data_IF_305552125814
#
_entry.id   IF_305552125814
#
_cell.length_a   1.000
_cell.length_b   1.000
_cell.length_c   1.000
_cell.angle_alpha   90.00
_cell.angle_beta   90.00
_cell.angle_gamma   90.00
#
_symmetry.space_group_name_H-M   'P 1'
#
loop_
_entity.id
_entity.type
_entity.pdbx_description
1 polymer ?
#
# COMPACT_ATOMS: atom_id res chain seq x y z
N UNK A 1 9.92 -12.32 8.73
CA UNK A 1 10.32 -11.26 7.53
C UNK A 1 9.68 -10.11 7.07
N UNK A 2 10.58 -9.41 7.04
CA UNK A 2 9.67 -7.63 6.46
C UNK A 2 9.20 -8.05 4.94
N UNK A 3 8.53 -7.95 4.19
CA UNK A 3 8.31 -8.17 2.73
C UNK A 3 8.25 -6.70 2.32
N UNK A 4 8.50 -6.68 0.58
CA UNK A 4 8.39 -5.79 -0.28
C UNK A 4 7.25 -6.11 -1.13
N UNK A 5 6.23 -5.28 -1.43
CA UNK A 5 5.17 -5.41 -2.32
C UNK A 5 5.29 -4.39 -3.50
N UNK A 6 5.73 -4.74 -4.56
CA UNK A 6 5.64 -4.05 -5.50
C UNK A 6 4.13 -3.48 -6.05
N UNK A 7 4.30 -2.12 -6.52
CA UNK A 7 2.86 -1.55 -7.47
C UNK A 7 3.20 -1.91 -8.64
N UNK A 8 1.68 -2.59 -9.04
CA UNK A 8 1.91 -2.77 -10.86
C UNK A 8 0.01 -1.76 -11.09
N UNK A 9 0.70 -0.80 -11.63
CA UNK A 9 -0.75 -0.08 -12.24
C UNK A 9 -0.61 -0.44 -13.57
N UNK A 10 -2.20 -0.72 -13.93
CA UNK A 10 -2.38 -1.44 -14.79
C UNK A 10 -3.38 -0.33 -15.87
N UNK A 11 -2.71 1.43 -16.19
CA UNK A 11 -4.20 1.76 -16.39
C UNK A 11 -3.61 2.65 -17.37
N UNK A 12 -4.55 3.00 -18.37
CA UNK A 12 -3.93 3.72 -19.83
C UNK A 12 -2.53 4.66 -19.39
N UNK A 13 -2.99 5.59 -18.50
CA UNK A 13 -1.80 6.38 -18.75
C UNK A 13 -0.29 5.88 -18.62
N UNK A 14 -0.42 4.86 -17.85
CA UNK A 14 0.71 3.62 -17.33
C UNK A 14 1.32 3.23 -18.52
N UNK A 15 0.86 3.38 -19.46
CA UNK A 15 1.57 2.21 -20.56
C UNK A 15 0.64 2.92 -22.25
N UNK A 16 1.07 4.19 -22.34
CA UNK A 16 0.15 4.75 -23.26
C UNK A 16 0.28 4.74 -24.94
N UNK A 17 1.52 4.03 -25.01
CA UNK A 17 2.07 4.21 -26.59
C UNK A 17 1.68 2.86 -27.63
N UNK A 18 1.17 2.06 -27.06
CA UNK A 18 1.06 0.60 -27.82
C UNK A 18 -0.06 -0.12 -28.38
N UNK A 19 -1.27 0.90 -27.94
CA UNK A 19 -2.77 -0.36 -27.87
C UNK A 19 -2.68 -1.22 -27.00
N UNK A 20 -3.83 -1.75 -26.21
CA UNK A 20 -4.53 -2.78 -25.13
C UNK A 20 -3.04 -3.92 -25.33
N UNK A 21 -2.67 -4.61 -26.05
CA UNK A 21 -1.97 -5.90 -26.20
C UNK A 21 -0.85 -5.55 -25.73
N UNK A 22 -0.12 -4.42 -26.42
CA UNK A 22 1.05 -3.51 -25.67
C UNK A 22 1.17 -3.46 -24.60
N UNK A 23 0.52 -2.85 -23.71
CA UNK A 23 -0.02 -2.28 -22.43
C UNK A 23 0.10 -3.72 -21.61
N UNK A 24 -0.70 -4.46 -21.86
CA UNK A 24 -0.62 -5.93 -21.09
C UNK A 24 0.45 -6.65 -20.96
N UNK A 25 1.91 -7.23 -22.10
CA UNK A 25 2.75 -7.06 -22.08
C UNK A 25 3.81 -6.16 -21.88
N UNK A 26 3.75 -5.40 -21.34
CA UNK A 26 4.87 -4.54 -20.62
C UNK A 26 4.68 -3.66 -19.23
N UNK A 27 3.03 -4.35 -19.18
CA UNK A 27 2.45 -4.61 -17.42
C UNK A 27 3.28 -6.01 -17.11
N UNK A 28 2.66 -6.92 -17.56
CA UNK A 28 3.74 -7.94 -17.02
C UNK A 28 5.50 -8.45 -17.04
N UNK A 29 5.87 -7.55 -18.63
CA UNK A 29 7.46 -7.57 -18.21
C UNK A 29 7.51 -6.61 -17.20
N UNK A 30 6.72 -5.52 -16.55
CA UNK A 30 7.06 -4.79 -15.12
C UNK A 30 7.26 -5.68 -14.19
N UNK A 31 5.39 -6.96 -13.95
CA UNK A 31 5.49 -7.69 -12.58
C UNK A 31 6.76 -8.99 -12.99
N UNK A 32 7.48 -9.32 -13.52
CA UNK A 32 8.33 -9.52 -13.96
C UNK A 32 9.90 -9.19 -13.49
N UNK A 33 9.92 -7.72 -13.58
CA UNK A 33 10.60 -7.30 -13.46
C UNK A 33 10.89 -7.15 -11.65
N UNK A 34 10.03 -6.65 -11.11
CA UNK A 34 9.81 -6.33 -10.22
C UNK A 34 9.66 -7.80 -9.50
N UNK A 35 9.35 -9.35 -9.63
CA UNK A 35 9.99 -9.85 -8.84
C UNK A 35 11.30 -10.59 -9.10
N UNK A 36 12.37 -10.35 -10.16
CA UNK A 36 13.45 -10.43 -10.19
C UNK A 36 14.18 -9.63 -9.31
N UNK A 37 13.71 -8.25 -9.21
CA UNK A 37 14.00 -7.49 -7.78
C UNK A 37 14.08 -7.66 -6.38
N UNK A 38 13.57 -9.06 -6.28
CA UNK A 38 12.94 -9.35 -4.99
C UNK A 38 11.40 -9.14 -4.38
N UNK A 39 10.49 -8.41 -5.06
CA UNK A 39 9.36 -8.23 -4.34
C UNK A 39 8.66 -9.28 -4.17
N UNK A 40 8.18 -9.42 -2.63
CA UNK A 40 7.48 -10.81 -1.88
C UNK A 40 6.06 -11.25 -2.57
N UNK A 41 5.64 -10.01 -3.01
CA UNK A 41 4.06 -9.52 -3.80
C UNK A 41 4.09 -8.51 -4.95
N UNK A 42 3.41 -9.29 -5.81
CA UNK A 42 3.37 -7.94 -6.72
C UNK A 42 1.62 -7.71 -6.72
N UNK A 43 1.10 -6.68 -6.32
CA UNK A 43 0.32 -5.63 -6.72
C UNK A 43 -0.89 -5.27 -7.52
N UNK A 44 -1.33 -5.52 -8.56
CA UNK A 44 -2.32 -5.69 -9.45
C UNK A 44 -3.33 -4.57 -9.28
N UNK A 45 -3.12 -3.10 -10.51
CA UNK A 45 -4.69 -2.08 -9.54
C UNK A 45 -4.93 -2.12 -11.12
N UNK A 46 -5.84 -1.81 -11.52
CA UNK A 46 -6.47 -1.20 -12.41
C UNK A 46 -7.58 -0.04 -12.40
N UNK A 47 -7.73 0.32 -11.41
CA UNK A 47 -8.30 1.73 -11.11
C UNK A 47 -7.24 2.65 -10.17
N UNK A 48 -7.06 3.89 -10.97
CA UNK A 48 -6.28 4.63 -9.72
C UNK A 48 -7.45 5.23 -9.17
N UNK A 49 -6.62 5.42 -7.64
CA UNK A 49 -7.63 5.76 -6.56
C UNK A 49 -6.71 6.95 -5.96
N UNK A 50 -5.56 7.85 -6.55
CA UNK A 50 -5.27 9.05 -6.71
C UNK A 50 -6.31 9.91 -6.42
N UNK A 51 -6.51 11.21 -6.16
CA UNK A 51 -7.44 11.96 -5.64
C UNK A 51 -7.73 12.55 -6.91
N UNK A 52 -9.26 12.80 -7.08
CA UNK A 52 -9.48 13.31 -8.37
C UNK A 52 -9.59 12.29 -9.59
N UNK A 53 -9.27 11.21 -9.51
CA UNK A 53 -9.56 9.85 -10.06
C UNK A 53 -11.11 9.55 -10.82
N UNK A 54 -11.65 9.05 -11.70
CA UNK A 54 -12.54 9.23 -12.34
C UNK A 54 -12.72 7.88 -11.81
N UNK A 55 -13.71 6.98 -11.28
CA UNK A 55 -14.12 5.36 -11.42
C UNK A 55 -14.16 4.39 -12.19
N UNK A 56 -13.77 3.75 -12.04
CA UNK A 56 -13.87 2.82 -12.91
C UNK A 56 -14.52 1.32 -13.36
N UNK A 57 -15.50 1.14 -14.20
CA UNK A 57 -16.64 0.53 -14.16
C UNK A 57 -15.95 -0.81 -13.67
N UNK A 58 -16.26 -2.28 -13.12
CA UNK A 58 -15.94 -3.38 -13.05
C UNK A 58 -15.66 -3.84 -13.52
N UNK A 59 -16.18 -3.72 -15.16
CA UNK A 59 -15.88 -4.87 -15.93
C UNK A 59 -14.69 -4.08 -16.86
N UNK A 60 -14.81 -3.08 -17.03
CA UNK A 60 -13.18 -2.42 -18.11
C UNK A 60 -11.97 -2.29 -16.51
N UNK A 61 -12.44 -2.81 -15.49
CA UNK A 61 -11.29 -2.79 -14.58
C UNK A 61 -11.04 -4.24 -14.82
N UNK A 62 -11.73 -5.50 -15.18
CA UNK A 62 -10.98 -6.53 -15.14
C UNK A 62 -10.65 -6.99 -16.54
N UNK A 63 -11.01 -6.05 -17.24
CA UNK A 63 -10.36 -6.28 -18.88
C UNK A 63 -8.89 -5.86 -18.51
N UNK A 64 -8.31 -4.81 -18.01
CA UNK A 64 -7.19 -4.53 -17.70
C UNK A 64 -6.63 -5.50 -17.20
N UNK A 65 -7.09 -5.79 -15.81
CA UNK A 65 -5.84 -6.31 -14.55
C UNK A 65 -6.14 -8.45 -14.91
N UNK A 66 -7.09 -9.15 -15.48
CA UNK A 66 -7.01 -10.48 -15.71
C UNK A 66 -6.09 -10.74 -16.48
N UNK A 67 -5.51 -10.18 -17.68
CA UNK A 67 -4.60 -10.49 -18.59
C UNK A 67 -3.50 -10.77 -18.14
N UNK A 68 -2.64 -9.56 -17.17
CA UNK A 68 -1.72 -9.46 -16.65
C UNK A 68 -2.08 -10.50 -15.63
N UNK A 69 -2.55 -10.84 -14.36
CA UNK A 69 -2.79 -11.40 -13.19
C UNK A 69 -2.48 -13.03 -14.15
N UNK A 70 -3.60 -13.49 -15.00
CA UNK A 70 -2.76 -14.97 -15.11
C UNK A 70 -1.95 -15.11 -15.79
N UNK A 71 -1.65 -14.48 -16.88
CA UNK A 71 0.16 -14.06 -17.13
C UNK A 71 1.45 -13.90 -16.44
N UNK A 72 0.74 -13.77 -15.36
CA UNK A 72 1.84 -13.50 -14.02
C UNK A 72 2.08 -14.48 -13.38
N UNK A 73 0.88 -15.26 -13.18
CA UNK A 73 0.72 -16.57 -12.08
C UNK A 73 1.10 -17.55 -13.29
N UNK A 74 0.75 -17.85 -14.29
CA UNK A 74 1.75 -18.77 -15.29
C UNK A 74 3.12 -18.54 -14.89
N UNK A 75 3.69 -17.20 -15.22
CA UNK A 75 5.21 -17.34 -15.08
C UNK A 75 5.62 -17.76 -13.93
N UNK A 76 5.50 -16.57 -12.84
CA UNK A 76 5.81 -16.83 -11.38
C UNK A 76 5.78 -17.76 -10.46
N UNK A 77 4.53 -18.62 -10.71
CA UNK A 77 3.82 -19.73 -9.98
C UNK A 77 4.18 -19.39 -8.31
N UNK A 78 4.72 -20.22 -7.32
CA UNK A 78 4.45 -19.48 -6.06
C UNK A 78 5.45 -18.68 -5.40
N UNK A 79 6.86 -18.30 -7.02
CA UNK A 79 7.86 -18.20 -5.93
C UNK A 79 7.26 -16.43 -5.52
N UNK A 80 6.50 -15.85 -6.27
CA UNK A 80 5.81 -14.07 -5.78
C UNK A 80 4.51 -14.73 -5.89
N UNK A 81 4.44 -13.95 -4.81
CA UNK A 81 2.78 -13.55 -4.24
C UNK A 81 1.52 -12.37 -5.21
N UNK A 82 0.59 -13.13 -5.98
CA UNK A 82 -0.25 -11.84 -6.56
C UNK A 82 -1.33 -11.11 -5.58
N UNK A 83 -1.36 -9.75 -6.11
CA UNK A 83 -2.20 -9.37 -5.18
C UNK A 83 -3.04 -8.25 -5.87
N UNK A 84 -4.61 -8.14 -5.82
CA UNK A 84 -4.74 -7.45 -6.36
C UNK A 84 -5.71 -6.19 -6.04
N UNK A 85 -5.42 -4.78 -6.04
CA UNK A 85 -5.79 -3.93 -6.05
C UNK A 85 -7.30 -3.47 -6.32
N UNK A 86 -8.62 -3.78 -5.26
CA UNK A 86 -9.53 -3.62 -5.98
C UNK A 86 -10.51 -3.02 -5.09
N UNK A 87 -11.34 -2.27 -5.06
CA UNK A 87 -12.71 -2.06 -3.93
C UNK A 87 -13.72 -2.46 -4.43
N UNK A 88 -13.74 -3.89 -5.69
CA UNK A 88 -15.50 -4.60 -6.81
C UNK A 88 -15.00 -5.87 -6.41
N UNK A 89 -15.85 -6.49 -5.98
CA UNK A 89 -16.41 -7.51 -5.00
C UNK A 89 -16.01 -8.73 -6.66
N UNK A 90 -16.84 -8.52 -8.27
CA UNK A 90 -16.51 -9.29 -8.53
C UNK A 90 -15.29 -8.93 -9.44
N UNK A 91 -14.51 -7.81 -9.61
CA UNK A 91 -12.93 -7.94 -9.60
C UNK A 91 -12.10 -8.90 -8.88
N UNK A 92 -12.63 -8.84 -7.46
CA UNK A 92 -11.62 -9.62 -6.39
C UNK A 92 -11.83 -10.73 -7.18
N UNK A 93 -13.29 -11.33 -7.38
CA UNK A 93 -13.55 -12.69 -7.53
C UNK A 93 -12.58 -13.22 -8.63
N UNK A 94 -13.10 -12.29 -9.80
CA UNK A 94 -12.25 -12.78 -11.20
C UNK A 94 -10.68 -13.19 -11.11
N UNK A 95 -10.19 -12.08 -10.54
CA UNK A 95 -8.59 -12.05 -10.17
C UNK A 95 -8.44 -12.95 -9.28
N UNK A 96 -8.86 -13.60 -8.02
CA UNK A 96 -8.62 -14.90 -7.31
C UNK A 96 -8.53 -15.81 -8.37
N UNK A 97 -9.26 -16.18 -9.31
CA UNK A 97 -9.97 -17.48 -10.09
C UNK A 97 -8.45 -17.48 -10.94
N UNK A 98 -8.15 -16.17 -11.47
CA UNK A 98 -7.27 -15.35 -12.07
C UNK A 98 -5.54 -16.54 -11.69
N UNK A 99 -5.15 -16.40 -9.95
CA UNK A 99 -4.23 -16.48 -9.40
C UNK A 99 -4.04 -15.49 -8.74
N UNK A 100 -4.72 -14.28 -7.89
CA UNK A 100 -4.44 -13.97 -7.07
C UNK A 100 -4.59 -14.45 -5.90
N UNK A 101 -3.95 -14.26 -4.86
CA UNK A 101 -4.46 -15.01 -2.94
C UNK A 101 -4.27 -13.94 -2.05
N UNK A 102 -4.10 -12.53 -2.63
CA UNK A 102 -4.38 -11.52 -1.73
C UNK A 102 -5.34 -10.61 -2.29
N UNK A 103 -6.40 -9.55 -1.34
CA UNK A 103 -6.80 -8.70 -2.01
C UNK A 103 -6.63 -7.69 -1.07
N UNK A 104 -6.14 -6.68 -1.69
CA UNK A 104 -5.84 -5.44 -1.44
C UNK A 104 -7.09 -3.95 -1.65
N UNK A 105 -7.36 -4.38 -0.38
CA UNK A 105 -9.07 -3.34 -0.31
C UNK A 105 -8.78 -2.47 0.06
N UNK A 106 -8.87 -1.12 -0.48
CA UNK A 106 -8.77 0.39 -0.26
C UNK A 106 -10.43 0.77 0.08
N UNK A 107 -11.51 0.46 0.34
CA UNK A 107 -12.77 0.40 0.85
C UNK A 107 -12.93 -0.20 2.28
N UNK A 108 -12.02 -0.83 2.52
CA UNK A 108 -12.06 -2.42 3.76
C UNK A 108 -12.94 -2.93 4.22
N UNK A 109 -13.97 -3.27 2.80
CA UNK A 109 -15.46 -3.75 2.55
C UNK A 109 -15.41 -5.13 2.12
N UNK A 110 -14.45 -5.39 1.35
CA UNK A 110 -14.30 -7.22 0.68
C UNK A 110 -13.90 -8.31 1.55
N UNK A 111 -13.65 -7.95 2.63
CA UNK A 111 -13.72 -9.26 3.70
C UNK A 111 -14.71 -10.62 3.82
N UNK A 112 -15.78 -10.36 3.13
CA UNK A 112 -17.18 -11.19 2.92
C UNK A 112 -16.57 -12.16 1.89
N UNK A 113 -16.28 -11.53 0.77
CA UNK A 113 -15.57 -11.96 -0.63
C UNK A 113 -13.99 -12.99 -0.32
N UNK A 114 -12.85 -12.23 0.74
CA UNK A 114 -11.55 -13.29 0.45
C UNK A 114 -12.39 -14.06 1.53
N UNK A 115 -13.24 -13.94 2.70
CA UNK A 115 -13.12 -15.30 3.16
C UNK A 115 -14.16 -16.23 2.30
N UNK A 116 -15.14 -16.20 1.59
CA UNK A 116 -15.76 -16.89 0.61
C UNK A 116 -14.74 -17.89 -0.46
N UNK A 117 -13.54 -16.92 -0.24
CA UNK A 117 -12.15 -17.29 -1.54
C UNK A 117 -11.27 -18.37 -0.95
N UNK A 118 -10.77 -17.78 0.77
CA UNK A 118 -10.21 -18.27 1.33
C UNK A 118 -8.91 -17.70 1.02
N UNK A 119 -9.02 -16.23 0.58
CA UNK A 119 -7.67 -15.69 0.47
C UNK A 119 -7.31 -14.69 1.30
N UNK A 120 -6.06 -13.95 1.14
CA UNK A 120 -5.82 -13.45 2.38
C UNK A 120 -6.27 -11.53 2.04
N UNK A 121 -6.52 -10.97 2.82
CA UNK A 121 -7.14 -9.60 3.13
C UNK A 121 -6.63 -8.32 3.93
N UNK A 122 -6.22 -7.31 2.97
CA UNK A 122 -6.05 -5.82 3.73
C UNK A 122 -6.87 -4.94 3.54
N UNK A 123 -7.18 -5.07 4.97
CA UNK A 123 -8.13 -3.51 5.41
C UNK A 123 -7.07 -2.66 5.12
N UNK A 124 -7.48 -1.36 4.16
CA UNK A 124 -6.60 0.04 4.49
C UNK A 124 -7.94 0.94 5.01
N UNK A 125 -6.93 2.02 5.79
CA UNK A 125 -8.33 3.13 6.32
C UNK A 125 -8.36 4.26 5.34
N UNK A 126 -9.22 4.52 4.44
CA UNK A 126 -9.43 5.96 3.84
C UNK A 126 -10.63 7.06 4.72
N UNK A 127 -10.47 8.06 4.44
CA UNK A 127 -11.09 9.07 5.00
C UNK A 127 -12.07 9.90 4.05
N UNK A 128 -13.52 9.25 3.76
CA UNK A 128 -14.46 9.82 2.45
C UNK A 128 -14.21 8.85 1.34
N UNK A 129 -14.38 9.56 0.10
CA UNK A 129 -14.17 8.94 -1.24
C UNK A 129 -13.43 9.70 -1.78
N UNK A 130 -12.32 9.06 -2.67
CA UNK A 130 -11.21 8.91 -3.35
C UNK A 130 -11.19 10.32 -4.52
N UNK A 131 -12.76 10.67 -4.79
CA UNK A 131 -12.37 11.77 -5.23
C UNK A 131 -12.97 13.87 -4.35
N UNK A 132 -12.81 13.30 -3.30
CA UNK A 132 -13.07 14.00 -2.37
C UNK A 132 -12.22 14.16 -0.74
N UNK A 133 -11.62 13.28 -0.98
CA UNK A 133 -11.12 12.75 0.61
C UNK A 133 -10.07 13.48 1.07
N UNK A 134 -9.41 14.69 0.14
CA UNK A 134 -8.69 15.71 0.44
C UNK A 134 -9.13 17.15 0.81
N UNK A 135 -10.70 17.28 0.72
CA UNK A 135 -10.87 18.29 0.74
C UNK A 135 -11.34 19.04 2.18
N UNK A 136 -11.44 18.11 2.83
CA UNK A 136 -11.11 18.98 5.06
C UNK A 136 -11.32 17.45 5.55
N UNK A 137 -10.01 16.87 5.45
CA UNK A 137 -9.98 15.76 6.73
C UNK A 137 -9.65 15.54 7.89
N UNK A 138 -11.05 15.58 8.40
CA UNK A 138 -10.59 15.82 9.82
C UNK A 138 -10.93 14.67 10.55
N UNK A 139 -10.17 14.99 11.78
CA UNK A 139 -9.76 13.61 12.73
C UNK A 139 -9.95 14.25 14.38
N UNK A 140 -10.55 13.86 15.54
CA UNK A 140 -10.17 13.67 16.50
C UNK A 140 -8.62 13.51 17.21
N UNK A 141 -8.42 12.28 16.89
CA UNK A 141 -7.10 11.56 17.06
C UNK A 141 -7.00 10.96 15.88
N UNK A 142 -6.07 11.02 14.67
CA UNK A 142 -6.23 10.41 13.61
C UNK A 142 -5.72 9.12 14.05
N UNK A 143 -4.93 8.81 15.02
CA UNK A 143 -4.60 8.10 15.80
C UNK A 143 -5.16 6.61 15.68
N UNK A 144 -6.04 7.22 17.13
CA UNK A 144 -7.08 6.18 17.83
C UNK A 144 -8.01 6.23 16.48
N UNK A 145 -8.32 6.77 15.84
CA UNK A 145 -9.85 7.06 14.66
C UNK A 145 -9.82 5.49 13.78
N UNK A 146 -8.21 5.76 13.54
CA UNK A 146 -7.71 4.94 12.21
C UNK A 146 -7.22 3.52 12.57
N UNK A 147 -7.08 3.27 14.38
CA UNK A 147 -6.74 2.36 15.18
C UNK A 147 -7.91 1.63 15.58
N UNK A 148 -9.26 2.21 15.38
CA UNK A 148 -10.95 1.65 15.90
C UNK A 148 -11.19 1.55 14.90
N UNK A 149 -11.01 1.73 13.47
CA UNK A 149 -11.97 1.45 12.02
C UNK A 149 -11.09 0.37 12.01
N UNK A 150 -9.63 0.10 11.67
CA UNK A 150 -8.84 -0.74 11.39
C UNK A 150 -9.22 -2.17 12.16
N UNK A 151 -9.22 -2.22 13.38
CA UNK A 151 -9.66 -3.43 14.54
C UNK A 151 -10.95 -3.76 14.40
N UNK A 152 -11.87 -2.64 14.07
CA UNK A 152 -13.28 -3.35 14.03
C UNK A 152 -13.50 -4.06 12.45
N UNK A 153 -12.90 -3.38 11.09
CA UNK A 153 -12.45 -4.29 10.32
C UNK A 153 -12.08 -5.51 10.31
N UNK A 154 -11.03 -5.45 10.85
CA UNK A 154 -9.97 -6.60 11.01
C UNK A 154 -10.44 -7.73 11.97
N UNK A 155 -11.26 -7.50 12.86
CA UNK A 155 -12.31 -8.41 13.82
C UNK A 155 -13.09 -9.25 12.99
N UNK A 156 -13.66 -8.36 12.42
CA UNK A 156 -14.97 -8.31 11.82
C UNK A 156 -14.74 -9.54 10.52
N UNK A 157 -13.59 -9.55 9.72
CA UNK A 157 -13.10 -10.13 9.04
C UNK A 157 -12.35 -11.98 9.31
N UNK A 158 -11.44 -11.74 10.61
CA UNK A 158 -11.20 -13.20 10.99
C UNK A 158 -12.48 -13.44 12.06
N UNK A 159 -13.64 -12.90 12.24
CA UNK A 159 -15.26 -13.62 12.42
C UNK A 159 -15.69 -14.09 11.60
N UNK A 160 -15.64 -13.92 9.95
CA UNK A 160 -15.66 -14.43 8.88
C UNK A 160 -15.29 -15.47 8.52
N UNK A 161 -13.82 -16.13 9.11
CA UNK A 161 -13.00 -17.00 8.81
C UNK A 161 -12.06 -16.71 7.71
N UNK A 162 -11.44 -15.19 7.33
CA UNK A 162 -10.64 -14.77 6.57
C UNK A 162 -9.13 -15.42 7.21
N UNK A 163 -8.14 -15.91 7.01
CA UNK A 163 -7.02 -16.78 7.79
C UNK A 163 -6.05 -15.91 8.13
N UNK A 164 -5.88 -14.98 7.23
CA UNK A 164 -5.29 -13.87 6.68
C UNK A 164 -5.68 -12.31 6.52
N UNK A 165 -5.37 -11.35 7.29
CA UNK A 165 -6.05 -10.36 7.51
C UNK A 165 -4.79 -9.42 7.79
N UNK A 166 -4.39 -8.17 7.08
CA UNK A 166 -3.61 -7.28 7.01
C UNK A 166 -4.39 -6.23 7.62
N UNK A 167 -3.41 -5.02 8.02
CA UNK A 167 -4.23 -3.89 8.29
C UNK A 167 -3.24 -2.66 7.46
N UNK A 168 -3.69 -1.44 6.80
CA UNK A 168 -2.89 -0.59 6.32
C UNK A 168 -3.77 0.49 6.70
N UNK A 169 -2.85 1.36 7.65
CA UNK A 169 -3.17 2.95 8.27
C UNK A 169 -3.64 3.95 6.92
N UNK A 170 -3.91 3.52 5.49
CA UNK A 170 -3.57 4.26 4.88
C UNK A 170 -2.95 6.42 4.47
N UNK A 171 -1.79 5.70 4.46
CA UNK A 171 -0.93 7.13 4.29
C UNK A 171 -1.25 8.13 3.33
N UNK A 172 -1.96 9.52 3.16
CA UNK A 172 -2.21 10.00 1.98
C UNK A 172 -3.74 9.75 1.42
N UNK A 173 -4.27 8.75 2.04
CA UNK A 173 -5.91 8.74 1.65
C UNK A 173 -6.63 9.22 3.01
N UNK A 174 -7.57 10.55 2.47
CA UNK A 174 -8.06 11.35 3.03
C UNK A 174 -7.33 11.90 4.26
N UNK A 175 -6.57 12.34 4.33
CA UNK A 175 -5.18 12.75 5.45
C UNK A 175 -4.44 14.35 5.33
N UNK A 176 -4.00 15.07 6.03
CA UNK A 176 -3.17 16.24 5.63
C UNK A 176 -1.62 15.90 5.78
N UNK A 177 -0.31 16.29 5.67
CA UNK A 177 0.94 16.18 5.53
C UNK A 177 1.09 15.76 7.17
N UNK A 178 0.54 16.45 8.29
CA UNK A 178 0.10 16.40 9.34
C UNK A 178 0.20 14.93 10.18
N UNK A 179 -1.12 14.36 9.60
CA UNK A 179 -1.85 13.53 10.04
C UNK A 179 -1.04 12.09 9.28
N UNK A 180 -0.81 12.28 8.25
CA UNK A 180 0.17 11.14 8.13
C UNK A 180 1.71 11.11 8.51
N UNK A 181 2.42 12.03 8.82
CA UNK A 181 3.24 11.97 9.83
C UNK A 181 3.09 11.22 11.58
N UNK A 182 2.12 11.92 11.80
CA UNK A 182 1.23 11.72 12.85
C UNK A 182 1.30 9.86 13.34
N UNK A 183 0.66 9.44 12.19
CA UNK A 183 0.65 7.86 12.04
C UNK A 183 2.07 7.19 11.74
N UNK A 184 2.83 7.81 10.78
CA UNK A 184 4.07 7.20 10.82
C UNK A 184 4.76 7.04 12.03
N UNK A 185 4.70 8.32 12.92
CA UNK A 185 5.08 8.58 14.35
C UNK A 185 4.42 7.48 15.26
N UNK A 186 3.35 7.12 15.40
CA UNK A 186 2.84 6.16 16.44
C UNK A 186 2.28 5.05 15.73
N UNK A 187 3.45 4.48 14.69
CA UNK A 187 2.81 3.01 14.30
C UNK A 187 3.02 1.81 15.18
N UNK A 188 3.90 2.16 15.85
CA UNK A 188 3.61 1.25 17.17
C UNK A 188 2.27 0.67 17.59
N UNK A 189 1.33 1.78 18.10
CA UNK A 189 -0.12 1.49 17.98
C UNK A 189 -0.85 0.57 17.46
N UNK A 190 -0.68 0.73 16.25
CA UNK A 190 -1.13 -0.14 14.73
C UNK A 190 -0.78 -1.90 15.25
N UNK A 191 0.59 -2.12 15.72
CA UNK A 191 1.34 -3.05 15.75
C UNK A 191 1.08 -3.57 16.90
N UNK A 192 1.02 -3.21 17.65
CA UNK A 192 0.34 -3.42 18.99
C UNK A 192 -1.13 -4.16 19.07
N UNK A 193 -2.16 -4.12 17.99
CA UNK A 193 -2.77 -4.52 17.79
C UNK A 193 -3.60 -6.04 17.66
N UNK A 194 -2.06 -6.26 17.02
CA UNK A 194 -1.55 -8.28 16.72
C UNK A 194 -1.92 -8.33 15.50
N UNK A 195 -2.43 -7.79 14.74
CA UNK A 195 -2.60 -7.63 13.15
C UNK A 195 -1.05 -7.53 12.57
N UNK A 196 -0.70 -8.52 11.33
CA UNK A 196 0.69 -7.78 10.35
C UNK A 196 0.18 -6.21 9.87
N UNK A 197 1.12 -5.37 9.64
CA UNK A 197 0.90 -4.00 9.31
C UNK A 197 1.68 -3.81 7.81
N UNK A 198 0.48 -3.31 6.86
CA UNK A 198 0.95 -2.86 6.03
C UNK A 198 1.63 -1.02 5.69
N UNK A 199 2.37 -0.53 5.22
CA UNK A 199 2.14 0.81 4.87
C UNK A 199 2.83 0.72 3.37
N UNK A 200 2.10 1.78 2.77
CA UNK A 200 1.84 2.20 1.38
C UNK A 200 2.76 4.02 2.21
N UNK A 201 3.93 3.88 1.53
CA UNK A 201 4.16 5.94 1.61
C UNK A 201 4.98 6.44 0.17
N UNK A 202 5.37 5.56 -0.78
CA UNK A 202 5.91 5.54 -1.85
C UNK A 202 4.92 6.54 -2.71
N UNK A 203 6.08 7.28 -2.99
CA UNK A 203 5.88 8.74 -3.89
C UNK A 203 4.27 9.38 -3.82
N UNK A 204 3.93 9.00 -2.43
CA UNK A 204 2.82 10.23 -1.96
C UNK A 204 3.62 11.66 -1.88
N UNK A 205 1.86 12.27 -2.19
CA UNK A 205 1.96 13.70 -2.13
C UNK A 205 3.01 14.52 -0.73
N UNK A 206 2.42 14.06 0.45
CA UNK A 206 3.11 14.47 1.62
C UNK A 206 4.82 14.42 1.50
N UNK A 207 5.33 13.22 0.57
CA UNK A 207 6.71 13.31 0.86
C UNK A 207 7.02 14.14 0.11
N UNK A 208 6.45 14.75 -1.27
CA UNK A 208 6.83 15.98 -2.32
C UNK A 208 6.87 17.21 -1.28
N UNK A 209 5.79 17.13 -0.68
CA UNK A 209 5.78 18.86 0.40
C UNK A 209 6.81 18.72 1.47
N UNK A 210 7.31 17.66 1.93
CA UNK A 210 8.64 17.37 2.98
C UNK A 210 9.76 17.84 2.52
N UNK A 211 10.14 17.11 1.59
CA UNK A 211 11.09 17.78 0.22
C UNK A 211 11.33 18.77 0.05
N UNK A 212 10.06 19.08 -0.87
CA UNK A 212 10.16 20.73 -1.15
C UNK A 212 10.74 21.88 0.09
N UNK A 213 10.32 21.66 1.20
CA UNK A 213 10.27 22.49 2.84
C UNK A 213 11.65 22.21 2.73
N UNK A 214 12.62 20.99 2.62
CA UNK A 214 13.91 20.77 2.95
C UNK A 214 14.74 21.33 2.08
N UNK A 215 14.02 21.48 0.53
CA UNK A 215 14.90 22.47 -0.01
C UNK A 215 15.05 23.58 -0.03
N UNK A 216 13.87 24.42 0.18
CA UNK A 216 13.92 25.63 0.95
C UNK A 216 14.29 26.24 2.17
N UNK A 217 15.35 25.15 2.72
CA UNK A 217 15.89 25.22 4.01
C UNK A 217 14.59 25.53 5.57
N UNK A 218 13.02 25.04 5.13
CA UNK A 218 12.72 25.52 6.20
C UNK A 218 12.25 24.21 7.04
N UNK A 219 11.85 24.41 8.33
CA UNK A 219 12.05 23.92 9.19
C UNK A 219 11.43 22.40 9.22
N UNK A 220 11.50 21.10 9.10
CA UNK A 220 10.44 19.70 9.09
C UNK A 220 9.72 19.92 10.20
N UNK A 221 8.59 19.32 10.35
CA UNK A 221 7.53 19.45 10.92
C UNK A 221 7.82 19.02 11.82
N UNK A 222 7.60 19.59 12.94
CA UNK A 222 7.67 19.15 14.73
C UNK A 222 6.64 20.00 15.04
N UNK A 223 6.75 19.74 16.47
CA UNK A 223 5.20 20.26 17.16
C UNK A 223 4.99 21.58 17.04
N UNK A 224 5.83 22.23 16.84
CA UNK A 224 5.79 24.06 16.72
C UNK A 224 5.30 24.15 15.12
N UNK A 225 4.85 23.57 14.75
CA UNK A 225 4.58 23.52 12.78
C UNK A 225 3.06 23.26 12.86
N UNK A 226 2.66 22.06 13.67
CA UNK A 226 1.49 22.06 13.43
C UNK A 226 0.47 22.78 14.00
N UNK A 227 1.02 24.00 14.85
CA UNK A 227 0.47 25.25 15.55
C UNK A 227 0.38 26.66 13.97
N UNK A 228 1.02 26.68 13.55
CA UNK A 228 1.03 27.54 12.46
C UNK A 228 0.54 27.45 10.88
N UNK A 229 0.19 27.45 9.78
CA UNK A 229 -0.23 27.10 8.56
C UNK A 229 0.98 27.57 8.11
N UNK A 230 1.82 26.76 7.86
CA UNK A 230 3.16 26.89 6.89
C UNK A 230 2.79 27.36 5.60
N UNK A 231 3.62 28.04 5.18
CA UNK A 231 3.15 28.27 3.73
C UNK A 231 3.27 27.39 2.93
N UNK A 232 2.39 26.93 1.59
CA UNK A 232 1.89 26.03 0.94
C UNK A 232 3.34 26.02 0.31
N UNK A 233 3.93 25.17 -0.16
CA UNK A 233 5.05 24.97 -1.12
C UNK A 233 4.68 24.02 -2.21
N UNK A 234 5.01 24.34 -3.29
CA UNK A 234 4.45 23.19 -4.35
C UNK A 234 5.61 21.37 -4.09
N UNK A 235 4.87 20.37 -4.17
CA UNK A 235 5.69 19.34 -3.97
C UNK A 235 6.56 19.21 -5.25
N UNK A 236 7.26 18.51 -4.83
CA UNK A 236 8.40 18.22 -5.67
C UNK A 236 8.24 17.14 -6.94
N UNK A 237 8.32 16.81 -7.78
CA UNK A 237 7.85 16.03 -8.63
C UNK A 237 7.76 14.48 -8.40
N UNK A 238 6.78 13.52 -8.88
CA UNK A 238 6.89 11.88 -8.49
C UNK A 238 7.98 11.63 -8.70
N UNK A 239 9.05 11.61 -9.72
CA UNK A 239 10.13 11.28 -9.65
C UNK A 239 11.44 11.45 -8.74
N UNK A 240 11.18 12.89 -7.90
CA UNK A 240 12.56 13.15 -7.36
C UNK A 240 11.77 12.60 -5.86
N UNK A 241 11.25 11.63 -5.26
CA UNK A 241 10.38 11.37 -4.29
C UNK A 241 11.07 9.98 -3.82
N UNK A 242 11.74 9.77 -4.38
CA UNK A 242 12.28 8.17 -3.99
C UNK A 242 13.32 8.15 -2.82
N UNK A 243 13.95 9.17 -2.46
CA UNK A 243 14.80 9.44 -1.00
C UNK A 243 13.72 9.36 0.18
N UNK A 244 12.48 10.17 -0.18
CA UNK A 244 11.59 10.27 0.71
C UNK A 244 10.77 9.25 1.30
N UNK A 245 10.69 8.07 -0.19
CA UNK A 245 9.56 7.22 -0.41
C UNK A 245 10.54 5.64 0.62
N UNK A 246 11.70 6.02 0.18
CA UNK A 246 12.94 4.59 0.91
C UNK A 246 12.82 5.11 2.39
N UNK A 247 13.30 6.46 2.65
CA UNK A 247 13.57 6.65 4.42
C UNK A 247 12.15 6.41 4.88
N UNK A 248 11.04 6.59 4.53
CA UNK A 248 9.55 5.81 4.85
C UNK A 248 9.30 5.03 5.62
N UNK A 249 9.84 4.17 4.36
CA UNK A 249 9.44 2.42 4.11
C UNK A 249 10.57 1.89 5.15
N UNK A 250 11.25 1.84 5.14
CA UNK A 250 12.51 1.99 5.79
C UNK A 250 12.20 1.96 7.47
N UNK A 251 11.64 3.45 7.60
CA UNK A 251 11.17 3.79 8.94
C UNK A 251 9.93 2.60 9.51
N UNK A 252 9.14 2.24 8.86
CA UNK A 252 7.86 1.73 8.97
C UNK A 252 8.14 0.32 9.19
N UNK A 253 9.38 -0.23 8.62
CA UNK A 253 9.51 -1.69 8.97
C UNK A 253 10.32 -1.64 10.46
N UNK A 254 11.29 -0.58 10.84
CA UNK A 254 11.79 -0.39 12.16
C UNK A 254 10.60 -0.50 13.10
N UNK A 255 9.44 0.33 12.57
CA UNK A 255 8.64 0.37 13.98
C UNK A 255 7.67 -0.68 13.77
N UNK A 256 8.04 -1.68 13.27
CA UNK A 256 7.39 -3.11 13.34
C UNK A 256 6.16 -3.14 11.91
N UNK A 257 6.31 -2.83 10.77
CA UNK A 257 5.54 -2.51 9.96
C UNK A 257 6.15 -4.45 9.20
N UNK A 258 5.29 -5.06 8.79
CA UNK A 258 5.67 -6.42 8.17
C UNK A 258 5.46 -6.21 6.37
N UNK A 259 4.94 -5.20 5.72
CA UNK A 259 5.06 -5.15 4.41
C UNK A 259 5.22 -3.74 4.34
N UNK A 260 6.06 -3.54 3.00
CA UNK A 260 5.80 -2.15 2.32
C UNK A 260 5.51 -2.10 0.82
N UNK A 261 4.47 -1.49 1.03
CA UNK A 261 3.62 -1.27 -0.76
C UNK A 261 4.50 -0.21 -1.56
N UNK A 262 5.38 -0.10 -2.42
CA UNK A 262 6.50 0.76 -3.46
C UNK A 262 6.35 0.44 -4.62
N UNK A 263 6.75 1.64 -5.88
CA UNK A 263 6.82 1.70 -6.65
C UNK A 263 8.50 0.84 -6.90
N UNK A 264 9.21 1.49 -6.21
CA UNK A 264 10.81 1.48 -6.28
C UNK A 264 11.48 0.09 -5.47
N UNK A 265 11.24 -0.77 -6.14
CA UNK A 265 11.39 -2.42 -5.62
C UNK A 265 12.50 -2.54 -5.51
N UNK A 266 13.12 -2.52 -6.46
CA UNK A 266 14.66 -2.21 -6.23
C UNK A 266 15.62 -2.26 -5.17
N UNK A 267 15.48 -0.85 -4.93
CA UNK A 267 16.11 0.01 -3.87
C UNK A 267 15.47 -0.12 -2.32
N UNK A 268 14.07 -0.71 -2.96
CA UNK A 268 13.49 -0.73 -1.02
C UNK A 268 13.86 -2.22 -0.71
N UNK A 269 14.45 -3.30 -1.97
CA UNK A 269 15.00 -4.94 -1.29
C UNK A 269 16.42 -4.41 -1.02
N UNK A 270 16.84 -4.14 -1.27
CA UNK A 270 18.47 -3.52 -0.51
C UNK A 270 18.23 -2.72 0.64
N UNK A 271 17.15 -1.56 0.36
CA UNK A 271 16.90 -1.64 2.13
C UNK A 271 16.60 -1.98 2.81
N UNK A 272 15.76 -3.01 2.56
CA UNK A 272 15.80 -4.02 3.76
C UNK A 272 16.93 -5.08 3.98
N UNK A 273 17.36 -5.38 3.17
CA UNK A 273 18.40 -6.18 3.09
C UNK A 273 19.75 -5.80 4.04
N UNK A 274 19.71 -3.68 3.80
CA UNK A 274 20.45 -3.51 5.22
C UNK A 274 20.35 -3.58 6.56
N UNK A 275 18.52 -3.15 6.76
CA UNK A 275 17.93 -3.76 7.91
C UNK A 275 18.28 -5.10 8.67
N UNK A 276 18.10 -6.06 7.41
CA UNK A 276 17.75 -7.44 8.01
C UNK A 276 19.39 -7.75 9.07
N UNK A 277 20.54 -7.26 8.27
CA UNK A 277 21.44 -7.33 8.86
C UNK A 277 21.75 -6.55 10.03
N UNK A 278 21.41 -5.57 10.10
CA UNK A 278 21.51 -4.98 11.36
C UNK A 278 20.48 -4.87 12.14
N UNK A 279 19.56 -5.14 12.48
CA UNK A 279 18.23 -5.58 13.48
C UNK A 279 18.48 -7.08 13.61
N UNK A 280 18.60 -7.48 14.84
CA UNK A 280 18.33 -8.90 15.40
C UNK A 280 16.81 -9.34 15.09
N UNK A 281 16.77 -10.36 14.23
CA UNK A 281 15.59 -10.96 14.07
C UNK A 281 14.83 -11.07 15.33
N UNK A 282 12.54 -10.16 15.08
CA UNK A 282 12.38 -10.20 16.38
C UNK A 282 12.15 -12.02 16.81
N UNK A 283 12.58 -12.01 18.31
CA UNK A 283 12.12 -13.49 18.33
C UNK A 283 11.09 -14.12 18.20
N UNK A 284 10.12 -15.62 17.75
CA UNK A 284 9.32 -15.72 17.25
C UNK A 284 8.81 -16.31 18.34
N UNK A 285 7.54 -15.45 18.87
CA UNK A 285 6.89 -16.06 19.98
C UNK A 285 6.56 -17.48 19.98
N UNK A 286 6.31 -18.22 18.73
CA UNK A 286 6.02 -19.74 18.33
C UNK A 286 6.69 -20.42 18.40
N UNK A 287 8.30 -20.15 18.55
CA UNK A 287 9.10 -20.66 19.08
C UNK A 287 9.53 -21.30 20.32
N UNK A 288 9.09 -22.26 20.75
CA UNK A 288 9.50 -23.05 22.12
C UNK A 288 10.69 -23.40 22.26
N UNK A 289 11.19 -23.22 23.31
CA UNK A 289 12.52 -23.59 23.39
C UNK A 289 12.69 -25.20 23.54
N UNK A 290 13.72 -25.89 22.68
CA UNK A 290 14.50 -26.96 22.92
C UNK A 290 14.57 -27.65 23.83
#
# INVERSE_FOLDING_TARGET
MSQVMGVLNVTPDSFSDGGEHLAVEAAVARGLEMAEQGAAVVDVGGESTRPGARPVDPAEEQARVLPVIEALADRLGDRVRLSIDTRHDSTARAAVAAGATLVNDVSASLWPVAADLGVGWVAMHMFGDPRTMQDEPRYDDVVDDVRRFLVERAGAAVAAGVAEVWVDPGIGFGKTTVHNMELLAHLDVLVGEGFPVLVGTSRKRFLGELLARSDAGQAPYGPAVVAAPAPAVDPVPVTDRVDGSLTTAMWAMIHGARMVRVHDVDVTVQGVAVLSGSIPAPEDPLRSPA
#
